data_IF_311682176830
#
_entry.id   IF_311682176830
#
_cell.length_a   1.000
_cell.length_b   1.000
_cell.length_c   1.000
_cell.angle_alpha   90.00
_cell.angle_beta   90.00
_cell.angle_gamma   90.00
#
_symmetry.space_group_name_H-M   'P 1'
#
loop_
_entity.id
_entity.type
_entity.pdbx_description
1 polymer ?
#
# COMPACT_ATOMS: atom_id res chain seq x y z
N UNK A 1 -13.15 -28.93 5.67
CA UNK A 1 -12.46 -30.08 6.03
C UNK A 1 -11.79 -30.12 6.83
N UNK A 2 -12.33 -30.73 8.01
CA UNK A 2 -11.06 -30.56 9.51
C UNK A 2 -9.63 -31.66 9.09
N UNK A 3 -9.72 -32.52 9.05
CA UNK A 3 -8.10 -33.48 8.08
C UNK A 3 -7.39 -32.30 7.38
N UNK A 4 -7.86 -31.91 6.01
CA UNK A 4 -6.80 -30.60 5.38
C UNK A 4 -6.71 -29.46 6.45
N UNK A 5 -6.98 -29.08 7.39
CA UNK A 5 -6.93 -28.06 8.26
C UNK A 5 -5.81 -28.16 9.10
N UNK A 6 -6.14 -29.70 10.11
CA UNK A 6 -5.43 -30.25 10.52
C UNK A 6 -3.80 -30.41 10.13
N UNK A 7 -4.44 -30.87 9.31
CA UNK A 7 -2.62 -31.55 7.98
C UNK A 7 -2.08 -30.36 7.39
N UNK A 8 -2.71 -28.57 7.44
CA UNK A 8 -2.60 -27.77 6.65
C UNK A 8 -0.79 -27.44 6.84
N UNK A 9 -0.07 -27.65 5.64
CA UNK A 9 1.56 -27.01 5.67
C UNK A 9 1.76 -25.95 6.89
N UNK A 10 2.69 -25.89 7.78
CA UNK A 10 3.15 -24.59 8.39
C UNK A 10 3.72 -23.65 7.81
N UNK A 11 3.73 -22.58 7.30
CA UNK A 11 4.63 -22.05 6.40
C UNK A 11 5.88 -21.34 7.72
N UNK A 12 7.25 -21.54 6.81
CA UNK A 12 8.05 -21.13 7.35
C UNK A 12 8.54 -19.69 6.99
N UNK A 13 9.43 -18.51 7.54
CA UNK A 13 10.07 -17.96 7.20
C UNK A 13 11.46 -18.00 6.71
N UNK A 14 11.99 -17.91 5.43
CA UNK A 14 13.59 -17.35 4.98
C UNK A 14 14.06 -17.34 6.00
N UNK A 15 15.18 -16.97 5.81
CA UNK A 15 16.32 -16.67 6.62
C UNK A 15 16.27 -14.79 6.42
N UNK A 16 16.03 -14.18 5.52
CA UNK A 16 16.07 -13.51 5.60
C UNK A 16 15.00 -12.78 5.96
N UNK A 17 13.94 -13.00 5.97
CA UNK A 17 12.28 -12.60 6.67
C UNK A 17 12.49 -12.81 8.16
N UNK A 18 13.27 -14.12 8.78
CA UNK A 18 13.53 -13.55 10.29
C UNK A 18 14.08 -13.07 10.24
N UNK A 19 15.29 -12.86 9.36
CA UNK A 19 16.35 -11.12 9.88
C UNK A 19 15.99 -10.21 9.68
N UNK A 20 14.67 -9.40 9.34
CA UNK A 20 14.62 -8.51 9.05
C UNK A 20 13.07 -8.55 10.80
N UNK A 21 12.11 -9.48 10.63
CA UNK A 21 11.37 -9.45 11.82
C UNK A 21 12.53 -9.28 13.26
N UNK A 22 14.08 -10.00 13.70
CA UNK A 22 14.47 -10.11 14.45
C UNK A 22 15.33 -8.95 14.71
N UNK A 23 15.77 -8.35 13.84
CA UNK A 23 16.16 -6.78 13.81
C UNK A 23 15.60 -5.42 13.30
N UNK A 24 15.04 -5.20 12.47
CA UNK A 24 14.49 -3.97 12.12
C UNK A 24 12.84 -3.81 13.16
N UNK A 25 12.41 -5.01 12.43
CA UNK A 25 10.99 -4.73 13.48
C UNK A 25 11.04 -4.48 14.50
N UNK A 26 11.59 -5.26 15.25
CA UNK A 26 12.46 -5.12 16.63
C UNK A 26 12.52 -3.53 17.07
N UNK A 27 13.40 -3.03 16.38
CA UNK A 27 14.34 -1.51 16.52
C UNK A 27 12.99 -0.65 16.03
N UNK A 28 12.04 -0.93 15.60
CA UNK A 28 10.88 -0.08 14.78
C UNK A 28 9.78 -0.13 16.15
N UNK A 29 9.93 -1.12 16.65
CA UNK A 29 8.98 -1.04 18.03
C UNK A 29 9.29 -0.44 19.26
N UNK A 30 10.47 -0.79 19.44
CA UNK A 30 11.54 0.00 20.55
C UNK A 30 11.41 1.41 20.11
N UNK A 31 11.62 2.45 18.78
CA UNK A 31 11.30 3.39 18.64
C UNK A 31 9.76 4.04 19.12
N UNK A 32 8.72 3.13 18.69
CA UNK A 32 7.85 3.43 18.51
C UNK A 32 7.22 3.89 20.22
N UNK A 33 6.37 5.38 20.76
CA UNK A 33 5.53 5.04 21.72
C UNK A 33 4.15 5.66 21.13
N UNK A 34 3.18 4.53 21.81
CA UNK A 34 1.86 5.08 20.64
C UNK A 34 1.03 5.81 21.68
N UNK A 35 1.36 6.44 22.82
CA UNK A 35 0.35 7.62 23.29
C UNK A 35 1.04 8.64 22.64
N UNK A 36 2.40 8.93 22.43
CA UNK A 36 3.07 10.28 21.75
C UNK A 36 2.42 10.42 19.72
N UNK A 37 2.28 9.57 19.08
CA UNK A 37 1.82 8.94 18.12
C UNK A 37 0.66 9.19 18.09
N UNK A 38 -0.23 8.75 19.18
CA UNK A 38 -1.49 8.88 18.62
C UNK A 38 -2.21 10.26 19.60
N UNK A 39 -1.80 10.80 20.01
CA UNK A 39 -2.51 11.93 21.41
C UNK A 39 -1.51 13.08 21.31
N UNK A 40 -0.38 12.72 20.95
CA UNK A 40 0.68 14.51 20.95
C UNK A 40 0.88 14.71 19.25
N UNK A 41 1.49 14.04 18.66
CA UNK A 41 1.44 14.16 17.07
C UNK A 41 0.51 13.86 16.16
N UNK A 42 -0.23 12.78 16.52
CA UNK A 42 -1.01 12.76 15.42
C UNK A 42 -0.64 12.07 14.41
N UNK A 43 1.00 11.64 14.46
CA UNK A 43 1.58 11.18 13.26
C UNK A 43 2.73 10.29 13.98
N UNK A 44 3.72 9.34 12.87
CA UNK A 44 4.68 8.76 13.60
C UNK A 44 5.52 9.99 13.54
N UNK A 45 6.53 9.97 14.79
CA UNK A 45 7.83 10.20 14.76
C UNK A 45 8.70 10.63 13.53
N UNK A 46 9.70 11.87 13.10
CA UNK A 46 10.19 12.38 11.99
C UNK A 46 11.57 10.78 11.86
N UNK A 47 12.06 10.61 13.53
CA UNK A 47 12.81 9.46 13.18
C UNK A 47 12.71 8.27 12.85
N UNK A 48 11.63 8.14 13.27
CA UNK A 48 10.78 6.51 13.11
C UNK A 48 10.38 6.74 11.41
N UNK A 49 10.00 7.91 10.60
CA UNK A 49 9.73 7.94 9.27
C UNK A 49 10.89 7.61 8.13
N UNK A 50 12.15 8.01 8.87
CA UNK A 50 13.35 7.91 8.50
C UNK A 50 13.85 6.55 8.58
N UNK A 51 13.61 6.14 9.78
CA UNK A 51 13.84 4.43 9.82
C UNK A 51 12.94 3.33 8.71
N UNK A 52 12.07 3.58 8.88
CA UNK A 52 10.99 3.00 7.88
C UNK A 52 11.22 2.82 6.37
N UNK A 53 11.56 3.71 5.91
CA UNK A 53 12.03 4.28 4.72
C UNK A 53 13.39 3.43 4.42
N UNK A 54 14.33 3.50 5.55
CA UNK A 54 15.66 3.20 5.23
C UNK A 54 15.79 1.70 5.19
N UNK A 55 14.79 1.09 5.97
CA UNK A 55 14.54 -0.24 5.86
C UNK A 55 13.77 -0.56 5.38
N UNK A 56 13.12 -0.09 4.27
CA UNK A 56 12.08 0.08 3.69
C UNK A 56 10.82 -1.30 3.78
N UNK A 57 10.44 -1.26 4.97
CA UNK A 57 9.20 -1.27 5.39
C UNK A 57 8.32 -1.44 4.66
N UNK A 58 8.45 -0.02 3.94
CA UNK A 58 7.23 0.02 2.48
C UNK A 58 6.89 -1.17 1.56
N UNK A 59 8.42 -1.74 1.44
CA UNK A 59 8.55 -2.53 -0.32
C UNK A 59 8.48 -4.06 0.34
N UNK A 60 8.07 -4.37 1.21
CA UNK A 60 7.69 -5.95 1.47
C UNK A 60 7.16 -6.82 0.55
N UNK A 61 6.09 -5.87 -0.14
CA UNK A 61 5.24 -6.63 -1.79
C UNK A 61 6.04 -6.66 -2.90
N UNK A 62 6.98 -5.41 -2.83
CA UNK A 62 7.20 -5.07 -3.91
C UNK A 62 8.78 -6.23 -4.14
N UNK A 63 9.09 -6.16 -5.36
CA UNK A 63 10.14 -7.46 -5.72
C UNK A 63 11.23 -7.14 -6.18
N UNK A 64 12.27 -7.92 -5.68
CA UNK A 64 13.86 -7.37 -5.78
C UNK A 64 14.61 -6.47 -6.73
N UNK A 65 13.77 -7.08 -7.95
CA UNK A 65 14.32 -6.20 -9.26
C UNK A 65 13.97 -4.86 -9.24
N UNK A 66 12.92 -4.47 -8.25
CA UNK A 66 12.57 -2.74 -8.57
C UNK A 66 12.99 -2.46 -6.58
N UNK A 67 13.62 -3.22 -5.88
CA UNK A 67 14.39 -3.00 -4.78
C UNK A 67 13.60 -3.35 -3.88
N UNK A 68 12.78 -4.00 -4.07
CA UNK A 68 11.71 -4.23 -3.06
C UNK A 68 12.45 -5.40 -2.34
N UNK A 69 11.54 -6.20 -1.01
CA UNK A 69 11.97 -6.88 -0.09
C UNK A 69 11.15 -8.18 -0.61
N UNK A 70 10.23 -8.68 -1.72
CA UNK A 70 9.84 -9.48 -1.93
C UNK A 70 9.56 -10.79 -0.69
N UNK A 71 8.47 -10.32 0.02
CA UNK A 71 8.57 -11.02 1.45
C UNK A 71 6.89 -11.93 1.16
N UNK A 72 7.20 -13.24 1.71
CA UNK A 72 5.92 -13.78 1.73
C UNK A 72 4.56 -13.16 2.51
N UNK A 73 3.34 -13.64 2.28
CA UNK A 73 2.49 -13.15 2.49
C UNK A 73 2.70 -13.74 4.47
N UNK A 74 3.36 -14.73 4.66
CA UNK A 74 3.18 -15.12 5.76
C UNK A 74 4.38 -13.82 6.56
N UNK A 75 5.46 -13.87 6.18
CA UNK A 75 6.05 -12.72 6.33
C UNK A 75 6.01 -11.51 6.68
N UNK A 76 4.59 -10.94 6.05
CA UNK A 76 4.24 -9.39 6.23
C UNK A 76 3.14 -9.61 7.21
N UNK A 77 2.45 -10.75 7.63
CA UNK A 77 1.80 -10.95 8.27
C UNK A 77 2.34 -11.07 9.85
N UNK A 78 3.09 -11.55 9.87
CA UNK A 78 4.29 -11.76 10.97
C UNK A 78 4.99 -10.21 11.37
N UNK A 79 5.17 -9.41 10.46
CA UNK A 79 5.74 -7.71 10.46
C UNK A 79 4.85 -7.17 11.38
N UNK A 80 3.49 -7.49 10.82
CA UNK A 80 2.30 -6.70 11.16
C UNK A 80 1.55 -6.60 12.36
N UNK A 81 1.40 -8.39 12.73
CA UNK A 81 1.34 -8.74 13.70
C UNK A 81 1.70 -7.60 14.94
N UNK A 82 3.46 -7.84 14.95
CA UNK A 82 4.49 -7.70 15.78
C UNK A 82 3.96 -6.18 16.16
N UNK A 83 3.90 -5.22 15.06
CA UNK A 83 4.03 -3.87 15.03
C UNK A 83 2.83 -3.13 15.69
N UNK A 84 1.69 -4.12 15.51
CA UNK A 84 0.53 -4.26 16.13
C UNK A 84 0.24 -4.18 17.39
N UNK A 85 1.44 -5.04 17.98
CA UNK A 85 1.24 -5.07 19.47
C UNK A 85 1.95 -4.15 20.59
N UNK A 86 2.48 -3.11 19.37
CA UNK A 86 3.39 -1.82 20.10
C UNK A 86 1.92 -0.59 19.44
N UNK A 87 2.04 -0.37 18.51
CA UNK A 87 0.93 0.98 17.92
C UNK A 87 0.44 0.42 17.11
N UNK A 88 -1.37 0.30 16.46
CA UNK A 88 -2.08 0.11 15.59
C UNK A 88 -1.37 1.36 14.67
N UNK A 89 -1.28 2.76 14.74
CA UNK A 89 -1.27 3.41 13.95
C UNK A 89 0.25 2.97 12.97
N UNK A 90 1.61 2.47 13.64
CA UNK A 90 2.37 1.94 13.40
C UNK A 90 1.82 1.14 11.93
N UNK A 91 1.27 -0.05 12.60
CA UNK A 91 1.40 -1.53 12.05
C UNK A 91 0.45 -0.72 10.13
N UNK A 92 -0.58 0.04 10.51
CA UNK A 92 -1.73 0.63 9.53
C UNK A 92 -0.29 1.21 8.20
N UNK A 93 0.46 2.15 9.00
CA UNK A 93 1.40 2.94 8.39
C UNK A 93 2.32 1.83 7.20
N UNK A 94 2.68 0.88 7.91
CA UNK A 94 3.13 -0.18 7.54
C UNK A 94 2.75 -0.55 6.16
N UNK A 95 1.15 -0.83 6.56
CA UNK A 95 0.25 -2.45 6.22
C UNK A 95 -0.13 -1.88 4.73
N UNK A 96 -0.58 -0.64 4.43
CA UNK A 96 -1.45 -0.12 3.68
C UNK A 96 -0.07 0.01 2.84
N UNK A 97 0.94 0.22 2.48
CA UNK A 97 1.69 0.00 1.30
C UNK A 97 2.00 -1.41 0.74
N UNK A 98 2.01 -1.78 1.71
CA UNK A 98 2.01 -3.49 1.51
C UNK A 98 1.44 -4.03 1.16
N UNK A 99 -0.22 -3.45 1.00
CA UNK A 99 -1.78 -4.48 0.84
C UNK A 99 -2.32 -3.95 -0.49
N UNK A 100 -3.45 -4.03 -1.12
CA UNK A 100 -3.48 -4.12 -2.34
C UNK A 100 -3.80 -2.68 -2.44
N UNK A 101 -3.35 -2.10 -3.77
CA UNK A 101 -3.09 -0.46 -3.51
C UNK A 101 -2.09 -0.56 -5.03
N UNK A 102 -1.34 0.68 -5.25
CA UNK A 102 -0.59 1.01 -5.99
C UNK A 102 0.60 0.45 -6.43
N UNK A 103 1.28 0.03 -5.08
CA UNK A 103 1.92 -1.41 -5.59
C UNK A 103 2.47 -2.18 -6.18
N UNK A 104 0.62 -3.09 -5.87
CA UNK A 104 0.58 -4.33 -5.97
C UNK A 104 -0.32 -4.62 -7.44
N UNK A 105 -0.99 -3.60 -7.68
CA UNK A 105 -1.76 -3.39 -8.54
C UNK A 105 -0.90 -3.04 -10.12
N UNK A 106 0.54 -2.05 -9.68
CA UNK A 106 1.63 -1.28 -10.57
C UNK A 106 2.00 -3.14 -10.80
N UNK A 107 2.30 -3.92 -10.17
CA UNK A 107 3.40 -4.93 -10.32
C UNK A 107 2.27 -6.13 -11.01
N UNK A 108 1.17 -5.89 -11.55
CA UNK A 108 0.31 -6.93 -12.08
C UNK A 108 -0.01 -6.47 -13.20
N UNK A 109 -0.52 -4.99 -13.31
CA UNK A 109 -0.58 -4.15 -14.75
C UNK A 109 -0.28 -3.52 -15.26
N UNK A 110 0.33 -2.60 -14.28
CA UNK A 110 0.86 -1.80 -14.87
C UNK A 110 1.83 -1.79 -16.15
N UNK A 111 2.14 -0.98 -17.04
CA UNK A 111 3.18 -1.09 -17.69
C UNK A 111 4.70 -0.65 -17.42
N UNK A 112 5.94 -1.80 -18.40
CA UNK A 112 6.90 -1.52 -17.80
C UNK A 112 7.15 -0.19 -17.36
N UNK A 113 7.35 0.97 -17.96
CA UNK A 113 7.48 2.71 -18.19
C UNK A 113 6.77 2.67 -16.66
N UNK A 114 5.47 2.57 -16.33
CA UNK A 114 4.90 3.12 -15.56
C UNK A 114 6.09 1.93 -13.77
N UNK A 115 6.15 0.63 -14.07
CA UNK A 115 6.66 -0.12 -13.01
C UNK A 115 8.18 0.27 -12.74
N UNK A 116 8.68 0.91 -13.89
CA UNK A 116 10.33 1.20 -13.58
C UNK A 116 10.10 2.84 -12.89
N UNK A 117 9.68 3.52 -13.45
CA UNK A 117 9.22 4.76 -12.82
C UNK A 117 8.55 4.58 -10.97
N UNK A 118 7.43 4.02 -10.73
CA UNK A 118 6.64 4.08 -9.60
C UNK A 118 7.46 3.02 -8.58
N UNK A 119 7.21 1.72 -8.73
CA UNK A 119 8.09 0.92 -7.87
C UNK A 119 9.08 0.98 -7.42
N UNK A 120 10.34 1.51 -7.44
CA UNK A 120 11.44 1.48 -7.14
C UNK A 120 11.41 2.57 -6.27
N UNK A 121 10.60 3.58 -6.13
CA UNK A 121 10.24 4.72 -5.68
C UNK A 121 9.62 4.53 -4.40
N UNK A 122 8.42 3.99 -4.43
CA UNK A 122 7.19 2.99 -3.64
C UNK A 122 8.26 2.40 -2.62
N UNK A 123 9.13 1.28 -3.05
CA UNK A 123 10.12 0.64 -2.46
C UNK A 123 11.21 1.88 -1.79
N UNK A 124 11.41 2.65 -1.67
CA UNK A 124 12.12 3.62 -1.23
C UNK A 124 11.92 4.18 -0.19
N UNK A 125 10.10 4.41 -0.29
CA UNK A 125 9.36 5.13 0.91
C UNK A 125 9.68 6.75 0.35
N UNK A 126 10.11 7.33 -1.29
CA UNK A 126 10.08 8.55 -1.65
C UNK A 126 8.63 8.52 -2.24
N UNK A 127 7.56 7.78 -2.34
CA UNK A 127 6.48 8.15 -2.77
C UNK A 127 5.74 7.18 -1.82
N UNK A 128 4.70 7.38 -1.55
CA UNK A 128 3.89 6.94 -0.56
C UNK A 128 2.45 6.79 -1.04
N UNK A 129 2.28 5.93 -0.95
CA UNK A 129 0.49 5.25 -1.57
C UNK A 129 -0.77 5.47 -0.97
N UNK A 130 -1.54 5.61 -1.47
CA UNK A 130 -2.98 5.21 -1.01
C UNK A 130 -3.98 4.66 -1.97
N UNK A 131 -5.13 3.91 -1.26
CA UNK A 131 -5.88 3.54 -2.08
C UNK A 131 -7.44 4.15 -2.32
N UNK A 132 -7.50 4.86 -2.93
CA UNK A 132 -8.99 5.72 -2.91
C UNK A 132 -10.09 4.28 -3.57
N UNK A 133 -10.24 3.74 -2.78
CA UNK A 133 -11.62 2.29 -3.30
C UNK A 133 -12.91 2.83 -2.30
N UNK A 134 -12.96 3.10 -0.82
CA UNK A 134 -14.43 3.49 -0.25
C UNK A 134 -15.18 4.82 -0.89
N UNK A 135 -15.91 4.60 -1.54
CA UNK A 135 -17.09 5.96 -1.67
C UNK A 135 -18.23 5.71 0.15
N UNK A 136 -18.70 7.23 -0.24
CA UNK A 136 -20.04 6.96 0.83
C UNK A 136 -21.22 6.25 1.29
N UNK A 137 -21.14 5.69 -0.09
CA UNK A 137 -22.52 4.70 -0.90
C UNK A 137 -22.12 3.38 -0.73
N UNK A 138 -20.23 3.03 -1.05
CA UNK A 138 -19.93 1.75 -1.08
C UNK A 138 -18.86 1.67 -0.03
N UNK A 139 -18.98 0.57 0.74
CA UNK A 139 -17.67 -0.13 1.51
C UNK A 139 -17.64 -1.15 1.57
N UNK A 140 -18.25 -2.29 1.99
CA UNK A 140 -17.87 -3.80 1.76
C UNK A 140 -18.77 -4.26 0.39
N UNK A 141 -19.41 -3.47 -0.13
CA UNK A 141 -19.57 -3.96 -1.50
C UNK A 141 -18.93 -2.66 -2.47
N UNK A 142 -17.37 -3.35 -2.96
CA UNK A 142 -16.45 -2.62 -3.70
C UNK A 142 -16.95 -2.63 -5.07
N UNK A 143 -17.76 -3.27 -5.59
CA UNK A 143 -18.41 -3.82 -6.62
C UNK A 143 -19.57 -2.77 -6.65
N UNK A 144 -19.98 -2.30 -6.01
CA UNK A 144 -21.05 -1.16 -5.81
C UNK A 144 -20.61 -0.16 -6.18
N UNK A 145 -19.42 0.76 -6.30
CA UNK A 145 -19.03 2.31 -6.05
C UNK A 145 -19.58 3.21 -7.43
N UNK A 146 -19.69 3.98 -7.03
CA UNK A 146 -20.53 5.08 -7.62
C UNK A 146 -19.81 5.79 -8.67
N UNK A 147 -18.61 5.78 -8.39
CA UNK A 147 -17.23 6.77 -9.20
C UNK A 147 -16.93 6.46 -10.51
N UNK A 148 -16.70 7.13 -11.25
CA UNK A 148 -16.74 7.05 -12.86
C UNK A 148 -15.79 7.40 -13.86
N UNK A 149 -15.29 6.68 -14.60
CA UNK A 149 -14.31 7.40 -15.66
C UNK A 149 -15.05 7.10 -17.26
N UNK A 150 -15.31 8.28 -17.87
CA UNK A 150 -15.66 7.99 -19.18
C UNK A 150 -14.63 8.31 -20.36
N UNK A 151 -14.30 7.81 -21.01
CA UNK A 151 -12.93 7.82 -22.47
C UNK A 151 -13.93 8.73 -23.33
N UNK A 152 -12.76 9.92 -23.19
CA UNK A 152 -13.35 10.83 -24.28
C UNK A 152 -12.11 11.52 -24.68
N UNK A 153 -12.21 12.30 -25.83
CA UNK A 153 -11.25 13.38 -26.27
C UNK A 153 -11.37 14.65 -25.24
N UNK A 154 -9.99 14.90 -25.24
CA UNK A 154 -9.87 16.32 -23.95
C UNK A 154 -8.75 17.09 -24.22
N UNK A 155 -8.42 18.21 -24.02
CA UNK A 155 -7.13 18.93 -24.22
C UNK A 155 -6.29 19.02 -23.03
N UNK A 156 -4.54 18.49 -23.67
CA UNK A 156 -3.77 18.76 -22.77
C UNK A 156 -2.85 19.23 -22.77
N UNK A 157 -2.51 19.74 -22.39
CA UNK A 157 -1.24 20.85 -22.63
C UNK A 157 -1.12 21.41 -24.00
N UNK A 158 -2.57 22.18 -24.51
CA UNK A 158 -2.72 22.66 -25.68
C UNK A 158 -3.08 21.45 -26.65
N UNK A 159 -2.71 20.36 -26.75
CA UNK A 159 -2.67 18.98 -27.71
C UNK A 159 -4.22 18.68 -27.22
N UNK A 160 -5.16 17.88 -28.11
CA UNK A 160 -6.30 17.10 -28.23
C UNK A 160 -5.62 15.32 -27.88
N UNK A 161 -5.98 14.88 -26.76
CA UNK A 161 -5.39 13.88 -26.42
C UNK A 161 -6.88 12.97 -25.57
N UNK A 162 -6.35 11.49 -26.21
CA UNK A 162 -7.53 10.78 -25.55
C UNK A 162 -7.02 10.63 -24.00
N UNK A 163 -8.20 10.48 -23.32
CA UNK A 163 -8.12 10.76 -22.13
C UNK A 163 -9.77 10.46 -21.34
N UNK A 164 -9.75 10.24 -19.73
CA UNK A 164 -10.91 9.99 -19.25
C UNK A 164 -11.34 11.08 -18.49
N UNK A 165 -12.77 11.20 -17.93
CA UNK A 165 -13.44 12.44 -17.40
C UNK A 165 -13.61 11.69 -16.02
N UNK A 166 -13.09 11.93 -15.22
CA UNK A 166 -13.42 11.50 -13.94
C UNK A 166 -14.57 12.25 -12.89
N UNK A 167 -15.11 11.58 -12.10
CA UNK A 167 -16.25 11.72 -11.35
C UNK A 167 -16.46 10.64 -10.32
N UNK A 168 -16.01 11.01 -8.75
CA UNK A 168 -15.34 10.37 -7.86
C UNK A 168 -15.38 11.05 -6.86
N UNK A 169 -16.30 10.36 -5.62
CA UNK A 169 -16.39 11.18 -4.23
C UNK A 169 -15.68 9.73 -3.32
N UNK A 170 -14.59 10.06 -2.47
CA UNK A 170 -14.09 8.78 -1.81
C UNK A 170 -13.82 9.60 -0.49
N UNK A 171 -13.66 8.35 0.86
CA UNK A 171 -13.72 8.86 2.15
C UNK A 171 -12.83 7.83 2.58
N UNK A 172 -12.59 7.82 4.04
CA UNK A 172 -11.89 7.06 4.66
C UNK A 172 -10.71 6.15 4.19
N UNK A 173 -9.71 7.36 3.35
CA UNK A 173 -8.62 6.81 2.77
C UNK A 173 -7.62 6.70 3.62
N UNK A 174 -6.95 5.47 4.28
CA UNK A 174 -5.62 5.78 4.75
C UNK A 174 -4.90 6.42 4.22
N UNK A 175 -3.67 6.76 4.73
CA UNK A 175 -2.74 7.71 4.18
C UNK A 175 -3.16 8.86 3.40
N UNK A 176 -3.98 8.85 2.53
CA UNK A 176 -4.31 10.03 1.74
C UNK A 176 -3.87 11.71 2.52
N UNK A 177 -4.06 12.04 3.94
CA UNK A 177 -2.99 13.07 3.45
C UNK A 177 -2.04 13.45 3.71
N UNK A 178 -1.01 12.13 3.80
CA UNK A 178 0.46 11.99 3.07
C UNK A 178 1.24 11.34 1.98
N UNK A 179 0.22 11.12 1.04
CA UNK A 179 0.27 10.00 -0.31
C UNK A 179 0.66 11.34 -1.00
N UNK A 180 1.68 10.79 -1.76
CA UNK A 180 2.36 11.70 -3.31
C UNK A 180 1.98 10.63 -4.36
N UNK A 181 1.67 8.94 -4.21
CA UNK A 181 0.64 8.77 -5.60
C UNK A 181 -0.70 7.72 -5.20
N UNK A 182 -1.72 8.26 -5.62
CA UNK A 182 -3.22 7.56 -5.49
C UNK A 182 -3.50 6.58 -6.53
N UNK A 183 -4.05 5.56 -5.87
CA UNK A 183 -4.83 4.48 -6.71
C UNK A 183 -5.93 4.71 -6.30
N UNK A 184 -6.44 5.07 -7.66
CA UNK A 184 -8.06 5.27 -7.71
C UNK A 184 -9.19 4.11 -8.49
N UNK A 185 -10.05 3.44 -7.77
CA UNK A 185 -10.94 2.94 -7.99
C UNK A 185 -12.10 3.49 -8.87
N UNK A 186 -12.38 3.14 -9.49
CA UNK A 186 -13.58 3.87 -10.30
C UNK A 186 -14.29 2.35 -11.57
N UNK A 187 -15.20 2.85 -11.85
CA UNK A 187 -16.35 2.18 -13.22
C UNK A 187 -15.60 2.90 -14.45
N UNK A 188 -14.86 2.35 -15.25
CA UNK A 188 -14.66 2.75 -16.70
C UNK A 188 -15.89 2.33 -17.42
N UNK A 189 -16.30 3.28 -18.52
CA UNK A 189 -17.24 3.71 -19.46
C UNK A 189 -16.60 4.04 -20.83
N UNK A 190 -16.50 2.83 -21.98
CA UNK A 190 -15.84 3.58 -23.02
C UNK A 190 -17.35 3.64 -24.36
N UNK A 191 -17.46 4.67 -24.38
CA UNK A 191 -19.14 5.18 -24.94
C UNK A 191 -18.84 4.57 -26.67
N UNK A 192 -17.50 4.22 -27.10
CA UNK A 192 -17.43 4.25 -28.41
C UNK A 192 -17.29 2.60 -28.73
N UNK A 193 -17.47 1.84 -27.10
CA UNK A 193 -17.02 0.28 -27.22
C UNK A 193 -18.25 -0.80 -26.34
#
# INVERSE_FOLDING_TARGET
DWKKLHNYPQPRLTAEEQAFLDGPVEEACRMANDFQITHELADLPPELWAYLKEHRFFAMIIKKEYGGLEFSAYAQSRVLQKLSGVSGILAITVGVPNSLGPGELLQHYGTDEQKDHYLPRLARGQEIPCFALTSPEAGSDAGAIPDTGIVCMGEWQGQQVLGMRLTWNKRYITLAPIATVLGLAFKLSDPEK
#
